data_IF_554095510130
#
_entry.id   IF_554095510130
#
_cell.length_a   1.000
_cell.length_b   1.000
_cell.length_c   1.000
_cell.angle_alpha   90.00
_cell.angle_beta   90.00
_cell.angle_gamma   90.00
#
_symmetry.space_group_name_H-M   'P 1'
#
loop_
_entity.id
_entity.type
_entity.pdbx_description
1 polymer ?
#
# COMPACT_ATOMS: atom_id res chain seq x y z
N UNK A 1 -34.39 23.40 43.65
CA UNK A 1 -33.86 22.40 43.71
C UNK A 1 -33.98 21.42 42.70
N UNK A 2 -33.19 21.52 41.77
CA UNK A 2 -33.68 20.83 40.12
C UNK A 2 -32.46 19.53 40.32
N UNK A 3 -33.56 18.65 40.02
CA UNK A 3 -33.02 17.01 40.59
C UNK A 3 -31.97 17.07 38.88
N UNK A 4 -30.95 16.88 39.10
CA UNK A 4 -29.81 15.85 37.85
C UNK A 4 -29.93 15.09 38.09
N UNK A 5 -31.05 14.35 37.51
CA UNK A 5 -31.04 12.98 36.99
C UNK A 5 -29.53 12.44 36.24
N UNK A 6 -28.83 12.22 37.26
CA UNK A 6 -27.64 11.62 36.87
C UNK A 6 -28.14 9.90 35.77
N UNK A 7 -28.52 9.79 34.63
CA UNK A 7 -28.66 9.09 33.71
C UNK A 7 -27.29 8.11 33.74
N UNK A 8 -27.12 7.25 34.90
CA UNK A 8 -26.21 6.16 35.09
C UNK A 8 -26.52 5.14 33.75
N UNK A 9 -25.94 5.42 32.51
CA UNK A 9 -26.07 4.54 31.70
C UNK A 9 -26.14 2.77 32.18
N UNK A 10 -27.01 2.22 32.46
CA UNK A 10 -27.38 0.87 33.27
C UNK A 10 -27.09 -0.31 31.73
N UNK A 11 -25.54 -0.83 32.02
CA UNK A 11 -24.83 -1.39 31.34
C UNK A 11 -26.34 -3.03 31.40
N UNK A 12 -26.91 -3.05 31.87
CA UNK A 12 -27.67 -4.53 31.97
C UNK A 12 -28.84 -4.27 31.36
N UNK A 13 -29.50 -2.96 31.48
CA UNK A 13 -30.18 -2.31 30.44
C UNK A 13 -29.62 -2.43 28.97
N UNK A 14 -28.76 -1.80 28.61
CA UNK A 14 -28.13 -2.26 26.97
C UNK A 14 -27.99 -3.57 26.51
N UNK A 15 -27.65 -4.48 27.93
CA UNK A 15 -27.18 -5.88 27.40
C UNK A 15 -28.72 -6.28 27.31
N UNK A 16 -29.74 -5.86 27.76
CA UNK A 16 -31.51 -6.66 27.66
C UNK A 16 -31.98 -5.97 26.84
N UNK A 17 -31.85 -5.05 26.19
CA UNK A 17 -32.25 -4.19 25.00
C UNK A 17 -31.49 -5.41 23.98
N UNK A 18 -30.28 -4.96 23.61
CA UNK A 18 -29.54 -5.94 22.66
C UNK A 18 -29.41 -7.27 22.51
N UNK A 19 -30.07 -7.94 23.63
CA UNK A 19 -30.69 -9.58 23.54
C UNK A 19 -32.13 -9.65 22.89
N UNK A 20 -32.70 -8.79 23.36
CA UNK A 20 -34.22 -8.60 22.76
C UNK A 20 -34.50 -8.55 21.23
N UNK A 21 -33.50 -7.56 20.53
CA UNK A 21 -33.55 -7.28 19.51
C UNK A 21 -32.27 -8.34 18.59
N UNK A 22 -31.63 -9.39 18.81
CA UNK A 22 -30.23 -10.07 18.74
C UNK A 22 -30.49 -10.25 17.08
N UNK A 23 -31.97 -10.71 16.58
CA UNK A 23 -32.23 -11.30 15.76
C UNK A 23 -32.36 -10.27 14.50
N UNK A 24 -32.19 -9.15 14.85
CA UNK A 24 -32.75 -7.58 13.94
C UNK A 24 -31.02 -7.32 13.94
N UNK A 25 -30.02 -7.42 15.12
CA UNK A 25 -28.97 -6.96 15.30
C UNK A 25 -28.28 -8.32 14.10
N UNK A 26 -28.31 -9.64 13.95
CA UNK A 26 -27.97 -10.17 13.39
C UNK A 26 -28.54 -9.75 11.94
N UNK A 27 -29.39 -9.54 11.28
CA UNK A 27 -30.17 -9.38 10.20
C UNK A 27 -29.48 -8.51 9.26
N UNK A 28 -29.71 -6.94 10.03
CA UNK A 28 -29.03 -5.85 9.60
C UNK A 28 -26.98 -5.92 9.54
N UNK A 29 -26.77 -6.58 10.04
CA UNK A 29 -24.98 -7.24 10.39
C UNK A 29 -25.01 -7.60 9.37
N UNK A 30 -25.29 -8.94 8.49
CA UNK A 30 -25.82 -9.94 7.62
C UNK A 30 -25.76 -8.63 6.20
N UNK A 31 -26.83 -8.24 6.21
CA UNK A 31 -27.49 -7.62 5.26
C UNK A 31 -26.12 -5.99 4.87
N UNK A 32 -25.47 -5.49 5.94
CA UNK A 32 -24.44 -4.74 5.69
C UNK A 32 -23.40 -5.14 5.36
N UNK A 33 -23.06 -6.97 5.51
CA UNK A 33 -21.59 -7.53 5.35
C UNK A 33 -21.95 -7.71 3.88
N UNK A 34 -23.19 -8.67 3.36
CA UNK A 34 -23.50 -8.62 1.91
C UNK A 34 -23.48 -7.18 0.46
N UNK A 35 -23.77 -6.54 1.72
CA UNK A 35 -23.49 -4.86 0.96
C UNK A 35 -22.19 -4.62 0.41
N UNK A 36 -21.29 -4.81 1.24
CA UNK A 36 -19.86 -4.28 1.06
C UNK A 36 -19.06 -5.82 0.43
N UNK A 37 -19.41 -6.86 0.69
CA UNK A 37 -19.31 -7.89 -0.40
C UNK A 37 -19.40 -7.61 -1.65
N UNK A 38 -20.49 -7.14 -2.26
CA UNK A 38 -21.41 -7.42 -3.51
C UNK A 38 -20.19 -5.64 -4.14
N UNK A 39 -20.36 -4.70 -3.59
CA UNK A 39 -19.93 -3.29 -3.58
C UNK A 39 -18.06 -3.96 -3.65
N UNK A 40 -17.60 -4.47 -2.65
CA UNK A 40 -15.86 -4.38 -3.36
C UNK A 40 -15.61 -5.43 -4.23
N UNK A 41 -16.41 -6.45 -4.78
CA UNK A 41 -16.53 -7.03 -5.27
C UNK A 41 -16.73 -7.12 -7.24
N UNK A 42 -17.98 -5.99 -7.47
CA UNK A 42 -18.54 -5.52 -8.42
C UNK A 42 -18.64 -4.26 -8.83
N UNK A 43 -17.81 -3.23 -7.72
CA UNK A 43 -17.94 -1.73 -8.13
C UNK A 43 -16.37 -1.70 -8.27
N UNK A 44 -15.67 -2.13 -7.29
CA UNK A 44 -14.18 -2.01 -7.45
C UNK A 44 -13.70 -2.20 -8.40
N UNK A 45 -12.55 -1.69 -9.55
CA UNK A 45 -11.98 -2.29 -10.16
C UNK A 45 -10.18 -3.20 -9.84
N UNK A 46 -10.26 -3.85 -9.96
CA UNK A 46 -9.03 -5.11 -9.51
C UNK A 46 -7.89 -4.14 -9.64
N UNK A 47 -7.00 -4.03 -8.67
CA UNK A 47 -5.80 -3.17 -9.10
C UNK A 47 -4.64 -4.71 -8.56
N UNK A 48 -3.34 -4.59 -9.66
CA UNK A 48 -2.07 -5.71 -9.93
C UNK A 48 -0.94 -4.62 -9.44
N UNK A 49 -0.16 -5.41 -8.61
CA UNK A 49 1.12 -4.47 -8.44
C UNK A 49 2.50 -5.59 -9.20
N UNK A 50 2.87 -5.07 -9.94
CA UNK A 50 4.28 -5.12 -10.36
C UNK A 50 5.20 -5.15 -9.67
N UNK A 51 6.21 -6.31 -8.89
CA UNK A 51 7.20 -5.48 -8.55
C UNK A 51 8.50 -6.09 -8.74
N UNK A 52 9.95 -5.31 -8.33
CA UNK A 52 11.34 -5.11 -9.01
C UNK A 52 12.59 -4.94 -7.53
N UNK A 53 13.05 -5.74 -7.33
CA UNK A 53 13.86 -5.43 -6.27
C UNK A 53 15.48 -5.06 -7.45
N UNK A 54 16.52 -4.28 -6.01
CA UNK A 54 17.48 -3.86 -6.54
C UNK A 54 17.89 -3.42 -5.09
N UNK A 55 19.95 -3.42 -5.34
CA UNK A 55 20.52 -3.27 -4.15
C UNK A 55 21.25 -2.52 -4.27
N UNK A 56 21.27 -1.34 -3.81
CA UNK A 56 22.12 -0.66 -3.44
C UNK A 56 23.76 -0.36 -2.67
N UNK A 57 24.64 -0.25 -3.75
CA UNK A 57 25.97 -0.72 -3.33
C UNK A 57 26.55 0.54 -2.95
N UNK A 58 27.46 0.23 -2.07
CA UNK A 58 28.50 1.57 -1.55
C UNK A 58 29.74 1.17 -2.24
N UNK A 59 30.52 1.88 -3.24
CA UNK A 59 31.72 1.48 -2.94
C UNK A 59 32.22 1.53 -2.00
N UNK A 60 33.03 0.62 -1.63
CA UNK A 60 33.23 0.24 -0.23
C UNK A 60 35.24 -0.48 -1.10
N UNK A 61 35.92 -0.49 -0.46
CA UNK A 61 37.15 -1.51 -0.72
C UNK A 61 37.10 -2.67 0.06
N UNK A 62 37.46 -3.46 -0.65
CA UNK A 62 37.21 -5.09 -0.52
C UNK A 62 37.41 -5.77 0.62
N UNK A 63 38.49 -4.63 1.50
CA UNK A 63 39.14 -5.13 2.73
C UNK A 63 38.31 -4.34 3.40
N UNK A 64 37.59 -3.87 3.92
CA UNK A 64 36.85 -3.50 5.18
C UNK A 64 35.43 -4.51 5.73
N UNK A 65 35.85 -4.73 6.92
CA UNK A 65 34.59 -5.63 7.83
C UNK A 65 33.50 -4.91 7.22
N UNK A 66 32.77 -5.21 7.08
CA UNK A 66 31.15 -4.71 7.63
C UNK A 66 30.73 -3.93 8.62
N UNK A 67 30.78 -2.89 9.00
CA UNK A 67 30.11 -2.71 10.43
C UNK A 67 28.47 -1.94 10.62
N UNK A 68 28.05 -1.80 11.44
CA UNK A 68 26.90 -1.57 12.01
C UNK A 68 26.68 0.34 11.18
N UNK A 69 27.46 0.98 10.90
CA UNK A 69 27.46 2.16 10.65
C UNK A 69 27.14 1.95 9.48
N UNK A 70 28.31 0.93 8.26
CA UNK A 70 27.72 0.98 6.79
C UNK A 70 26.38 0.24 6.66
N UNK A 71 25.78 -0.24 7.71
CA UNK A 71 24.48 -0.49 7.20
C UNK A 71 23.22 0.85 7.39
N UNK A 72 23.42 1.08 8.47
CA UNK A 72 23.00 2.45 8.70
C UNK A 72 23.02 3.29 7.72
N UNK A 73 24.24 3.42 6.92
CA UNK A 73 24.59 4.30 5.48
C UNK A 73 24.02 4.11 4.33
N UNK A 74 23.95 2.93 4.54
CA UNK A 74 23.44 2.08 3.11
C UNK A 74 21.91 2.34 3.36
N UNK A 75 20.98 2.10 4.78
CA UNK A 75 19.91 2.34 4.61
C UNK A 75 19.18 3.97 4.01
N UNK A 76 19.99 4.78 4.83
CA UNK A 76 19.80 5.84 4.53
C UNK A 76 19.94 6.23 2.75
N UNK A 77 20.56 5.53 2.03
CA UNK A 77 20.99 5.81 1.21
C UNK A 77 19.43 5.17 -0.16
N UNK A 78 19.08 4.44 0.12
CA UNK A 78 18.21 3.35 -0.20
C UNK A 78 16.96 4.71 -0.07
N UNK A 79 16.97 6.05 1.40
CA UNK A 79 15.91 6.47 1.01
C UNK A 79 16.06 7.93 0.20
N UNK A 80 17.32 7.90 -0.43
CA UNK A 80 17.46 9.07 -1.41
C UNK A 80 17.79 9.00 -2.34
N UNK A 81 17.97 7.20 -2.92
CA UNK A 81 17.71 6.96 -4.29
C UNK A 81 15.97 6.67 -4.37
N UNK A 82 15.44 6.23 -3.76
CA UNK A 82 13.79 6.28 -3.63
C UNK A 82 13.17 7.27 -4.09
N UNK A 83 13.72 8.54 -3.96
CA UNK A 83 13.33 9.68 -4.20
C UNK A 83 13.69 10.12 -5.59
N UNK A 84 15.26 9.84 -5.66
CA UNK A 84 15.59 9.75 -7.52
C UNK A 84 15.04 9.42 -8.13
N UNK A 85 14.49 8.02 -8.33
CA UNK A 85 13.84 6.78 -8.87
C UNK A 85 12.50 7.60 -9.18
N UNK A 86 11.91 8.51 -8.07
CA UNK A 86 10.20 8.88 -7.86
C UNK A 86 10.67 10.18 -8.31
N UNK A 87 11.73 10.57 -8.83
CA UNK A 87 11.63 12.02 -9.16
C UNK A 87 11.29 11.65 -10.99
N UNK A 88 10.64 13.68 -10.86
CA UNK A 88 10.10 13.67 -12.88
C UNK A 88 11.51 13.34 -13.89
N UNK A 89 13.01 13.24 -13.49
CA UNK A 89 13.76 12.87 -14.72
C UNK A 89 13.48 11.10 -14.81
N UNK A 90 13.41 10.20 -14.15
CA UNK A 90 13.51 9.14 -13.90
C UNK A 90 11.61 9.26 -14.78
N UNK A 91 11.02 9.58 -14.20
CA UNK A 91 9.53 8.89 -14.04
C UNK A 91 8.98 9.46 -15.46
N UNK A 92 9.56 10.68 -15.98
CA UNK A 92 9.06 11.39 -17.27
C UNK A 92 10.17 10.44 -18.50
N UNK A 93 11.35 9.98 -17.92
CA UNK A 93 11.93 9.06 -19.26
C UNK A 93 11.57 7.81 -19.41
N UNK A 94 10.54 7.27 -18.25
CA UNK A 94 9.84 6.20 -18.02
C UNK A 94 8.70 6.39 -19.41
N UNK A 95 7.90 7.61 -19.11
CA UNK A 95 6.89 7.55 -19.80
C UNK A 95 6.89 8.39 -21.44
N UNK A 96 8.15 8.72 -21.38
CA UNK A 96 8.59 9.01 -23.08
C UNK A 96 8.84 7.99 -23.82
N UNK A 97 9.69 6.62 -23.24
CA UNK A 97 10.48 5.81 -23.80
C UNK A 97 9.45 4.99 -24.21
N UNK A 98 7.82 4.66 -23.16
CA UNK A 98 6.70 3.83 -23.51
C UNK A 98 5.83 4.39 -24.29
N UNK A 99 6.16 5.40 -24.62
CA UNK A 99 4.43 6.16 -24.71
C UNK A 99 3.59 6.40 -24.53
N UNK A 100 3.70 6.68 -23.13
CA UNK A 100 2.20 6.68 -21.81
C UNK A 100 1.44 7.83 -22.23
N UNK A 101 0.44 7.74 -22.20
CA UNK A 101 -0.52 8.25 -22.54
C UNK A 101 -1.00 9.05 -20.50
N UNK A 102 0.23 9.53 -19.84
CA UNK A 102 0.06 9.94 -18.47
C UNK A 102 1.02 11.19 -18.30
N UNK A 103 0.72 11.81 -17.23
CA UNK A 103 1.67 12.90 -17.00
C UNK A 103 2.46 12.42 -15.75
N UNK A 104 3.30 12.96 -15.31
CA UNK A 104 4.25 12.14 -14.48
C UNK A 104 4.01 12.39 -12.58
N UNK A 105 2.54 13.33 -12.53
CA UNK A 105 2.14 13.08 -11.35
C UNK A 105 1.10 12.00 -11.05
N UNK A 106 0.92 11.42 -12.31
CA UNK A 106 -0.22 10.61 -12.44
C UNK A 106 0.35 9.21 -12.62
N UNK A 107 1.44 8.89 -13.25
CA UNK A 107 2.68 7.84 -13.09
C UNK A 107 3.17 7.90 -11.13
N UNK A 108 3.70 8.45 -10.56
CA UNK A 108 4.47 8.95 -9.32
C UNK A 108 3.27 8.26 -8.29
N UNK A 109 1.86 9.06 -8.61
CA UNK A 109 0.78 8.27 -7.56
C UNK A 109 0.92 6.11 -7.35
N UNK A 110 1.30 5.86 -8.90
CA UNK A 110 1.00 3.98 -9.19
C UNK A 110 2.68 3.46 -8.82
N UNK A 111 3.85 4.23 -8.75
CA UNK A 111 4.71 3.99 -8.25
C UNK A 111 5.31 4.17 -6.44
N UNK A 112 5.67 3.01 -6.00
CA UNK A 112 6.06 3.18 -4.62
C UNK A 112 7.22 2.30 -4.61
N UNK A 113 8.81 3.25 -3.81
CA UNK A 113 9.43 2.64 -3.58
C UNK A 113 9.56 2.79 -2.10
N UNK A 114 10.07 1.01 -1.75
CA UNK A 114 10.16 1.29 -0.08
C UNK A 114 11.87 0.39 0.47
N UNK A 115 12.08 0.34 1.03
CA UNK A 115 13.57 -0.49 1.49
C UNK A 115 12.74 -1.63 1.78
N UNK A 116 13.38 -2.71 1.98
CA UNK A 116 12.78 -4.13 2.57
C UNK A 116 13.75 -4.20 3.76
N UNK A 117 12.89 -4.50 4.85
CA UNK A 117 13.25 -4.45 5.45
C UNK A 117 14.45 -3.21 6.09
N UNK A 118 15.38 -3.40 7.50
CA UNK A 118 16.46 -2.93 7.53
C UNK A 118 17.55 -2.90 6.30
N UNK A 119 17.36 -3.40 5.15
CA UNK A 119 18.18 -3.93 4.48
C UNK A 119 19.01 -2.69 3.22
N UNK A 120 19.93 -3.27 2.97
CA UNK A 120 20.00 -2.55 1.66
C UNK A 120 19.42 -2.44 0.35
N UNK A 121 18.76 -3.63 0.04
CA UNK A 121 17.66 -3.55 -0.89
C UNK A 121 16.17 -2.62 -0.62
N UNK A 122 15.79 -2.28 -1.87
CA UNK A 122 15.12 -1.65 -2.29
C UNK A 122 14.15 -1.90 -2.95
N UNK A 123 12.60 -2.50 -2.95
CA UNK A 123 11.30 -2.94 -3.83
C UNK A 123 10.89 -1.79 -4.62
N UNK A 124 10.92 -1.43 -5.68
CA UNK A 124 9.98 -1.15 -6.34
C UNK A 124 8.88 -1.70 -6.77
N UNK A 125 7.56 -1.14 -6.96
CA UNK A 125 6.23 -1.43 -6.71
C UNK A 125 5.60 -0.78 -8.18
N UNK A 126 5.33 -0.94 -9.04
CA UNK A 126 3.95 -0.31 -10.18
C UNK A 126 2.65 -0.90 -9.80
N UNK A 127 1.66 -0.05 -9.34
CA UNK A 127 -0.01 -0.65 -9.15
C UNK A 127 -0.45 -0.26 -10.29
N UNK A 128 -1.82 -0.96 -11.12
CA UNK A 128 -1.94 -0.85 -12.18
C UNK A 128 -3.30 -1.50 -12.18
N UNK A 129 -4.34 -1.29 -12.82
CA UNK A 129 -5.85 -2.42 -13.44
C UNK A 129 -4.71 -3.11 -14.26
N UNK A 130 -4.00 -3.06 -15.30
CA UNK A 130 -3.40 -4.06 -15.96
C UNK A 130 -2.30 -4.55 -15.43
N UNK A 131 -1.74 -6.43 -15.09
CA UNK A 131 -0.85 -6.82 -14.81
C UNK A 131 0.39 -6.28 -16.04
N UNK A 132 -0.23 -6.69 -16.82
CA UNK A 132 1.05 -6.54 -17.88
C UNK A 132 1.52 -4.76 -18.26
N UNK A 133 0.51 -3.85 -18.01
CA UNK A 133 1.08 -2.81 -18.25
C UNK A 133 1.72 -2.10 -17.16
N UNK A 134 1.52 -2.86 -15.80
CA UNK A 134 2.22 -2.45 -14.52
C UNK A 134 3.59 -3.56 -14.37
N UNK A 135 3.68 -4.34 -15.19
CA UNK A 135 5.16 -4.44 -15.02
C UNK A 135 6.02 -4.70 -16.43
N UNK A 136 5.49 -3.83 -17.06
CA UNK A 136 6.10 -3.36 -18.36
C UNK A 136 6.89 -1.75 -18.22
N UNK A 137 6.01 -1.40 -17.33
CA UNK A 137 6.49 0.15 -16.30
C UNK A 137 7.29 -0.09 -15.11
N UNK A 138 7.31 -1.63 -14.89
CA UNK A 138 8.29 -1.47 -13.47
C UNK A 138 9.29 -1.82 -13.94
N UNK A 139 9.27 -2.73 -15.17
CA UNK A 139 10.79 -3.28 -16.06
C UNK A 139 11.10 -1.77 -16.62
N UNK A 140 10.44 -0.79 -16.99
CA UNK A 140 11.36 0.55 -17.57
C UNK A 140 11.61 1.22 -16.61
N UNK A 141 11.51 1.10 -15.33
CA UNK A 141 11.84 1.85 -14.26
C UNK A 141 13.25 1.41 -13.60
N UNK A 142 13.03 -0.06 -13.53
CA UNK A 142 14.53 -0.75 -13.38
C UNK A 142 15.63 -0.30 -14.45
N UNK A 143 15.64 -0.20 -15.96
CA UNK A 143 16.12 0.13 -16.57
C UNK A 143 16.91 1.05 -16.65
N UNK A 144 15.81 2.19 -16.46
CA UNK A 144 16.31 3.69 -16.38
C UNK A 144 16.77 4.03 -15.02
N UNK A 145 16.90 3.59 -13.88
CA UNK A 145 17.01 3.95 -12.68
C UNK A 145 18.41 4.50 -12.48
N UNK A 146 19.18 3.00 -13.13
CA UNK A 146 20.52 3.35 -12.63
C UNK A 146 21.17 3.93 -13.23
N UNK A 147 20.85 4.26 -14.44
CA UNK A 147 22.13 5.50 -14.96
C UNK A 147 21.75 6.73 -14.29
N UNK A 148 20.60 7.27 -13.62
CA UNK A 148 20.10 8.17 -13.69
C UNK A 148 20.45 8.37 -12.17
N UNK A 149 20.25 7.36 -11.40
CA UNK A 149 21.14 7.43 -10.12
C UNK A 149 22.86 7.29 -10.01
N UNK A 150 23.52 6.92 -11.00
CA UNK A 150 24.62 6.84 -11.32
C UNK A 150 25.28 8.53 -11.73
N UNK A 151 24.50 8.92 -12.41
CA UNK A 151 25.05 10.91 -12.87
C UNK A 151 24.61 11.68 -11.96
N UNK A 152 23.17 11.41 -10.43
CA UNK A 152 22.96 11.68 -9.60
C UNK A 152 23.51 11.80 -8.40
N UNK A 153 24.48 10.16 -8.25
CA UNK A 153 25.60 9.92 -7.17
C UNK A 153 26.69 9.87 -7.15
N UNK A 154 27.83 10.81 -7.39
CA UNK A 154 29.11 10.22 -8.10
C UNK A 154 29.28 8.97 -7.08
N UNK A 155 29.38 8.53 -5.84
CA UNK A 155 29.77 7.17 -5.33
C UNK A 155 29.27 6.10 -5.36
N UNK A 156 27.53 6.42 -5.52
CA UNK A 156 26.89 5.08 -5.37
C UNK A 156 26.57 4.08 -6.57
N UNK A 157 26.34 2.69 -6.66
CA UNK A 157 25.50 2.06 -7.74
C UNK A 157 24.65 1.58 -7.27
N UNK A 158 23.51 1.24 -8.17
CA UNK A 158 22.38 0.11 -7.86
C UNK A 158 22.47 -0.90 -8.95
N UNK A 159 22.41 -2.12 -8.15
CA UNK A 159 21.98 -3.37 -9.26
C UNK A 159 20.97 -4.13 -9.39
N UNK A 160 20.17 -4.01 -9.83
CA UNK A 160 18.92 -5.34 -10.67
C UNK A 160 19.17 -6.64 -9.72
N UNK A 161 18.48 -6.97 -8.80
CA UNK A 161 18.75 -8.52 -8.32
C UNK A 161 17.28 -9.38 -8.79
N UNK A 162 16.31 -8.58 -8.96
CA UNK A 162 15.10 -9.14 -9.50
C UNK A 162 14.45 -8.14 -10.46
N UNK A 163 13.96 -8.83 -11.55
CA UNK A 163 13.02 -8.09 -12.68
C UNK A 163 11.62 -8.45 -12.36
N UNK A 164 11.07 -7.11 -12.80
CA UNK A 164 9.33 -6.87 -12.80
C UNK A 164 8.64 -8.40 -12.58
N UNK A 165 8.37 -8.71 -11.66
CA UNK A 165 7.11 -9.70 -11.40
C UNK A 165 6.00 -9.06 -12.44
N UNK A 166 4.93 -10.22 -13.34
CA UNK A 166 3.85 -10.66 -13.68
C UNK A 166 2.69 -10.78 -12.44
N UNK A 167 2.11 -9.89 -12.17
CA UNK A 167 0.81 -10.16 -10.86
C UNK A 167 -0.23 -11.08 -11.58
N UNK A 168 -0.48 -12.10 -10.32
CA UNK A 168 -1.22 -13.50 -11.12
C UNK A 168 -2.21 -13.23 -10.44
N UNK A 169 -2.54 -12.48 -9.21
CA UNK A 169 -3.66 -11.97 -8.45
C UNK A 169 -3.97 -10.48 -7.98
N UNK A 170 -4.91 -9.96 -7.91
CA UNK A 170 -4.90 -8.75 -7.42
C UNK A 170 -5.22 -8.33 -6.11
N UNK A 171 -4.26 -7.00 -5.69
CA UNK A 171 -3.70 -6.97 -4.90
C UNK A 171 -4.95 -5.84 -4.10
N UNK A 172 -6.07 -5.09 -5.05
CA UNK A 172 -7.16 -4.37 -4.59
C UNK A 172 -8.23 -4.67 -5.08
N UNK A 173 -9.50 -4.78 -4.53
CA UNK A 173 -9.78 -4.78 -3.59
C UNK A 173 -9.56 -6.04 -2.47
N UNK A 174 -9.46 -5.88 -1.04
CA UNK A 174 -9.52 -6.86 -0.39
C UNK A 174 -10.72 -7.39 0.28
N UNK A 175 -11.74 -7.79 -0.63
CA UNK A 175 -13.14 -8.36 -0.14
C UNK A 175 -13.37 -8.69 1.16
N UNK A 176 -12.01 -9.79 1.48
CA UNK A 176 -12.24 -10.05 3.42
C UNK A 176 -12.48 -8.65 4.23
N UNK A 177 -11.70 -8.07 3.81
CA UNK A 177 -11.59 -6.54 4.71
C UNK A 177 -12.40 -5.48 4.69
N UNK A 178 -12.78 -5.67 3.22
CA UNK A 178 -14.03 -4.90 3.02
C UNK A 178 -15.32 -5.00 3.30
N UNK A 179 -15.76 -6.38 3.17
CA UNK A 179 -16.84 -7.25 4.27
C UNK A 179 -16.93 -7.31 5.92
N UNK A 180 -15.46 -7.32 6.00
CA UNK A 180 -15.70 -7.29 7.73
C UNK A 180 -15.92 -5.96 8.38
N UNK A 181 -15.38 -4.81 7.49
CA UNK A 181 -15.56 -3.61 8.14
C UNK A 181 -16.83 -3.08 7.73
N UNK A 182 -17.89 -3.07 6.37
CA UNK A 182 -18.58 -2.96 6.62
C UNK A 182 -19.93 -4.07 7.57
N UNK A 183 -19.86 -5.10 8.02
CA UNK A 183 -20.38 -5.68 9.01
C UNK A 183 -20.20 -4.74 10.33
N UNK A 184 -18.87 -5.03 10.25
CA UNK A 184 -18.58 -4.06 11.82
C UNK A 184 -19.16 -2.53 11.80
N UNK A 185 -19.26 -1.60 10.57
CA UNK A 185 -20.09 -0.40 10.76
C UNK A 185 -21.40 -0.91 11.40
N UNK A 186 -22.21 -1.96 10.39
CA UNK A 186 -23.18 -2.36 10.35
C UNK A 186 -24.03 -2.96 11.71
N UNK A 187 -22.90 -3.29 12.08
CA UNK A 187 -23.22 -3.70 13.89
C UNK A 187 -23.46 -2.57 15.06
N UNK A 188 -22.08 -1.47 14.82
CA UNK A 188 -21.80 -0.52 15.86
C UNK A 188 -23.49 0.26 15.49
N UNK A 189 -24.11 1.18 14.15
CA UNK A 189 -24.89 1.30 13.57
C UNK A 189 -26.89 0.78 14.22
N UNK A 190 -26.57 -0.85 14.24
CA UNK A 190 -27.82 -1.26 15.15
C UNK A 190 -27.78 -1.09 16.47
N UNK A 191 -26.71 -0.93 16.79
CA UNK A 191 -26.56 -1.12 18.30
C UNK A 191 -26.88 0.59 18.87
N UNK A 192 -26.22 1.46 18.12
CA UNK A 192 -26.60 2.63 18.42
C UNK A 192 -28.30 3.12 18.03
N UNK A 193 -28.82 2.47 17.81
CA UNK A 193 -30.27 2.43 17.72
C UNK A 193 -31.00 1.88 18.29
N UNK A 194 -30.39 0.40 18.64
CA UNK A 194 -31.17 0.04 19.66
C UNK A 194 -31.24 1.02 21.05
N UNK A 195 -30.24 1.35 21.09
CA UNK A 195 -29.96 2.03 22.26
C UNK A 195 -30.51 3.70 22.62
N UNK A 196 -30.96 4.22 21.79
CA UNK A 196 -31.38 5.49 21.69
C UNK A 196 -32.67 5.06 21.48
#
# INVERSE_FOLDING_TARGET
MDNEENEVIDLTEILSAVRQHLLKLIFVTLAAALVGFTASKFLMTPKYDSSALMIVNTRQDVNANVTSDQINSATKLVSTYSIIIKSDTVLQQVIDNLGLNLTYAQLNKRVTVAAVDDTQVMKITVQSDSPEWARQVCEQIITVAPDVIKEAVEAGSVKVISNASLATEPVSPNIKKNTMLAAAVGFVLVIGIIVL
#
